data_IF_657250332779
#
_entry.id   IF_657250332779
#
_cell.length_a   1.000
_cell.length_b   1.000
_cell.length_c   1.000
_cell.angle_alpha   90.00
_cell.angle_beta   90.00
_cell.angle_gamma   90.00
#
_symmetry.space_group_name_H-M   'P 1'
#
loop_
_entity.id
_entity.type
_entity.pdbx_description
1 polymer ?
#
# COMPACT_ATOMS: atom_id res chain seq x y z
N UNK A 1 13.30 -0.98 17.21
CA UNK A 1 11.64 -0.74 16.67
C UNK A 1 11.53 1.21 16.74
N UNK A 2 11.38 1.62 15.34
CA UNK A 2 11.45 3.40 15.71
C UNK A 2 10.15 3.98 16.32
N UNK A 3 10.74 5.12 16.89
CA UNK A 3 9.15 5.58 17.57
C UNK A 3 8.25 6.27 15.85
N UNK A 4 8.95 5.92 14.91
CA UNK A 4 8.18 6.50 13.67
C UNK A 4 7.63 6.22 13.05
N UNK A 5 7.67 4.40 13.35
CA UNK A 5 7.41 3.79 12.31
C UNK A 5 6.10 3.17 12.43
N UNK A 6 5.00 3.19 11.31
CA UNK A 6 3.92 2.89 11.47
C UNK A 6 3.58 2.03 10.56
N UNK A 7 2.60 1.22 10.48
CA UNK A 7 2.46 -0.31 9.97
C UNK A 7 0.72 -0.11 9.95
N UNK A 8 0.06 -0.44 8.20
CA UNK A 8 -1.61 -0.73 8.21
C UNK A 8 -1.45 -2.16 7.44
N UNK A 9 -2.55 -3.09 7.85
CA UNK A 9 -2.59 -4.25 7.53
C UNK A 9 -3.97 -3.79 6.95
N UNK A 10 -4.68 -4.21 5.96
CA UNK A 10 -5.72 -4.65 5.16
C UNK A 10 -6.36 -5.44 4.43
N UNK A 11 -7.35 -6.05 4.23
CA UNK A 11 -7.90 -6.85 3.58
C UNK A 11 -8.98 -6.17 2.11
N UNK A 12 -8.35 -6.38 0.90
CA UNK A 12 -9.31 -6.31 -0.05
C UNK A 12 -9.92 -7.03 -0.91
N UNK A 13 -10.87 -7.13 -1.50
CA UNK A 13 -11.71 -7.75 -2.29
C UNK A 13 -11.47 -7.79 -3.73
N UNK A 14 -10.28 -8.01 -3.83
CA UNK A 14 -9.42 -8.19 -5.40
C UNK A 14 -7.98 -9.51 -5.07
N UNK A 15 -8.22 -9.75 -6.58
CA UNK A 15 -7.23 -10.63 -6.67
C UNK A 15 -5.52 -10.01 -6.15
N UNK A 16 -4.89 -11.09 -5.87
CA UNK A 16 -3.51 -10.62 -5.63
C UNK A 16 -2.52 -9.58 -6.65
N UNK A 17 -2.45 -10.41 -7.36
CA UNK A 17 -2.24 -8.93 -9.24
C UNK A 17 -2.71 -8.34 -9.04
N UNK A 18 -4.35 -7.71 -9.59
CA UNK A 18 -5.03 -6.94 -9.73
C UNK A 18 -4.59 -5.60 -8.30
N UNK A 19 -4.51 -6.16 -7.00
CA UNK A 19 -3.98 -5.59 -6.09
C UNK A 19 -2.52 -4.72 -6.34
N UNK A 20 -1.49 -5.83 -6.67
CA UNK A 20 -0.44 -5.43 -6.84
C UNK A 20 -0.27 -4.28 -8.00
N UNK A 21 -1.41 -4.56 -9.03
CA UNK A 21 -1.08 -3.68 -10.52
C UNK A 21 -1.74 -2.32 -9.90
N UNK A 22 -3.19 -2.17 -9.39
CA UNK A 22 -3.33 -0.92 -8.95
C UNK A 22 -2.93 -0.94 -7.65
N UNK A 23 -2.11 -1.27 -6.86
CA UNK A 23 -1.01 -0.50 -6.20
C UNK A 23 0.50 0.25 -6.87
N UNK A 24 0.60 -0.44 -7.83
CA UNK A 24 1.82 0.21 -8.93
C UNK A 24 1.69 1.49 -9.51
N UNK A 25 0.18 1.66 -9.82
CA UNK A 25 -0.55 2.88 -10.68
C UNK A 25 -0.57 3.29 -9.22
N UNK A 26 -1.28 4.02 -8.18
CA UNK A 26 -1.16 4.15 -6.96
C UNK A 26 -0.11 5.16 -6.77
N UNK A 27 1.40 4.25 -6.45
CA UNK A 27 2.19 4.58 -6.02
C UNK A 27 2.95 5.70 -7.18
N UNK A 28 2.43 5.36 -8.27
CA UNK A 28 2.93 5.95 -9.29
C UNK A 28 2.65 7.18 -9.54
N UNK A 29 1.30 7.42 -8.79
CA UNK A 29 0.53 8.98 -9.56
C UNK A 29 0.89 9.44 -7.77
N UNK A 30 0.73 9.21 -7.03
CA UNK A 30 1.50 9.96 -5.79
C UNK A 30 2.68 11.17 -6.28
N UNK A 31 2.38 12.31 -6.11
CA UNK A 31 3.64 12.91 -6.55
C UNK A 31 4.73 13.21 -5.97
N UNK A 32 4.49 12.82 -4.52
CA UNK A 32 5.70 13.20 -3.71
C UNK A 32 6.90 11.67 -3.31
N UNK A 33 6.12 10.28 -3.94
CA UNK A 33 6.45 8.82 -3.76
C UNK A 33 7.41 9.05 -5.12
N UNK A 34 8.79 8.22 -4.81
CA UNK A 34 9.57 7.76 -6.14
C UNK A 34 9.26 6.30 -5.68
N UNK A 35 9.04 5.53 -6.28
CA UNK A 35 8.92 4.06 -6.14
C UNK A 35 10.33 3.54 -6.46
N UNK A 36 11.58 3.01 -5.65
CA UNK A 36 12.84 2.45 -5.72
C UNK A 36 12.75 0.66 -6.58
N UNK A 37 11.33 -0.04 -6.48
CA UNK A 37 11.85 -1.59 -6.48
C UNK A 37 10.29 -1.69 -6.56
N UNK A 38 9.81 -2.70 -7.58
CA UNK A 38 8.27 -3.24 -7.62
C UNK A 38 8.34 -4.57 -8.02
N UNK A 39 8.33 -5.60 -7.17
CA UNK A 39 8.70 -7.20 -7.88
C UNK A 39 7.36 -7.57 -7.93
N UNK A 40 6.88 -7.59 -9.32
CA UNK A 40 5.56 -8.71 -9.41
C UNK A 40 5.79 -10.20 -8.94
N UNK A 41 6.97 -10.67 -8.78
CA UNK A 41 6.84 -12.10 -8.21
C UNK A 41 7.01 -12.13 -6.73
N UNK A 42 7.26 -11.30 -5.97
CA UNK A 42 7.04 -11.31 -4.55
C UNK A 42 5.56 -10.34 -4.20
N UNK A 43 4.78 -9.27 -5.36
CA UNK A 43 4.35 -8.46 -5.16
C UNK A 43 4.65 -7.82 -3.86
N UNK A 44 5.71 -6.86 -4.05
CA UNK A 44 6.25 -5.66 -3.46
C UNK A 44 6.44 -5.02 -4.04
N UNK A 45 6.46 -3.59 -2.94
CA UNK A 45 6.64 -1.94 -4.01
C UNK A 45 7.43 -2.36 -2.80
N UNK A 46 8.72 -0.92 -3.09
CA UNK A 46 9.30 -0.07 -1.80
C UNK A 46 9.36 1.15 -2.65
N UNK A 47 9.01 1.99 -1.73
CA UNK A 47 9.03 3.58 -2.40
C UNK A 47 9.96 4.54 -0.99
N UNK A 48 9.65 5.68 -1.70
CA UNK A 48 10.35 6.54 -0.57
C UNK A 48 9.17 7.72 -0.81
N UNK A 49 8.49 8.59 0.28
CA UNK A 49 8.17 9.52 0.14
C UNK A 49 8.84 11.09 0.71
N UNK A 50 8.59 11.84 -0.06
CA UNK A 50 9.81 12.75 -0.51
C UNK A 50 10.51 13.38 0.69
N UNK A 51 11.21 13.99 0.62
CA UNK A 51 11.92 14.86 1.69
C UNK A 51 11.35 16.74 1.32
N UNK A 52 11.67 17.03 2.87
CA UNK A 52 11.32 18.38 2.73
C UNK A 52 12.40 18.73 3.60
N UNK A 53 12.41 20.34 3.76
CA UNK A 53 13.52 21.06 4.41
C UNK A 53 13.73 20.30 6.20
N UNK A 54 12.52 20.37 6.31
CA UNK A 54 12.23 19.64 7.67
C UNK A 54 12.08 18.03 7.83
N UNK A 55 12.03 17.54 6.57
CA UNK A 55 11.77 15.60 6.96
C UNK A 55 12.74 15.29 6.03
N UNK A 56 13.54 14.17 5.90
CA UNK A 56 14.30 13.89 5.92
C UNK A 56 14.03 12.34 4.15
N UNK A 57 12.50 12.37 4.59
CA UNK A 57 11.63 11.61 4.11
C UNK A 57 11.39 10.03 4.53
N UNK A 58 10.30 9.30 4.30
CA UNK A 58 9.92 8.27 4.70
C UNK A 58 10.63 7.01 3.66
N UNK A 59 10.46 5.86 4.18
CA UNK A 59 10.52 4.63 3.65
C UNK A 59 9.64 3.93 3.52
N UNK A 60 9.00 3.36 2.58
CA UNK A 60 7.64 2.69 2.18
C UNK A 60 8.06 1.33 1.84
N UNK A 61 7.20 0.52 2.58
CA UNK A 61 7.38 -0.95 2.02
C UNK A 61 5.82 -1.33 1.92
N UNK A 62 5.36 -2.18 1.15
CA UNK A 62 4.26 -2.60 0.76
C UNK A 62 4.36 -3.75 -0.09
N UNK A 63 3.52 -4.99 0.64
CA UNK A 63 3.43 -6.30 0.37
C UNK A 63 2.34 -6.72 0.18
N UNK A 64 1.97 -7.35 -0.64
CA UNK A 64 0.58 -7.99 -1.47
C UNK A 64 0.28 -9.61 -1.02
N UNK A 65 -0.11 -10.44 -0.17
CA UNK A 65 -0.64 -11.40 -0.14
C UNK A 65 -1.56 -11.73 -0.60
N UNK A 66 -2.12 -13.09 -1.19
CA UNK A 66 -3.24 -14.14 -0.82
C UNK A 66 -3.99 -14.63 -0.03
N UNK A 67 -4.78 -14.09 0.26
CA UNK A 67 -5.74 -14.50 1.62
C UNK A 67 -7.00 -14.37 1.01
N UNK A 68 -8.25 -15.27 1.90
CA UNK A 68 -9.22 -15.85 1.45
C UNK A 68 -9.97 -14.67 1.06
N UNK A 69 -10.96 -14.69 0.15
CA UNK A 69 -11.67 -13.76 -0.55
C UNK A 69 -10.68 -12.54 -1.12
N UNK A 70 -9.83 -12.45 -1.58
CA UNK A 70 -8.82 -11.37 -2.48
C UNK A 70 -7.41 -11.32 -2.02
N UNK A 71 -7.01 -10.28 -1.18
CA UNK A 71 -5.82 -9.44 -1.11
C UNK A 71 -5.30 -9.40 0.46
N UNK A 72 -4.39 -9.48 0.68
CA UNK A 72 -4.10 -8.83 2.36
C UNK A 72 -2.38 -7.84 1.68
N UNK A 73 -3.31 -6.53 2.19
CA UNK A 73 -1.93 -5.66 2.17
C UNK A 73 -1.18 -5.08 3.36
N UNK A 74 -0.14 -5.17 3.76
CA UNK A 74 0.36 -4.56 4.22
C UNK A 74 1.19 -3.51 3.75
N UNK A 75 1.49 -2.25 4.55
CA UNK A 75 1.96 -0.98 4.61
C UNK A 75 2.88 -0.80 5.95
N UNK A 76 4.05 -0.26 5.15
CA UNK A 76 4.83 0.13 6.41
C UNK A 76 5.04 1.43 5.79
N UNK A 77 5.52 2.49 7.08
CA UNK A 77 5.97 3.78 6.37
C UNK A 77 7.04 4.06 7.58
N UNK A 78 8.61 4.05 7.72
CA UNK A 78 9.08 4.10 8.83
C UNK A 78 10.27 5.61 8.11
N UNK A 79 10.79 6.71 9.22
CA UNK A 79 11.62 7.67 9.45
C UNK A 79 12.79 7.17 8.30
N UNK A 80 13.46 7.93 7.73
CA UNK A 80 15.21 7.45 7.41
C UNK A 80 15.73 7.77 8.61
N UNK A 81 15.15 9.06 9.50
CA UNK A 81 15.86 9.54 10.43
C UNK A 81 15.62 9.23 12.22
N UNK A 82 15.72 8.24 12.21
CA UNK A 82 15.32 7.56 13.98
C UNK A 82 15.61 8.73 14.94
N UNK A 83 15.98 9.97 14.91
CA UNK A 83 15.94 10.56 15.96
C UNK A 83 14.84 11.59 16.36
N UNK A 84 13.87 11.11 14.47
CA UNK A 84 12.26 12.21 14.35
C UNK A 84 11.68 11.85 15.06
N UNK A 85 11.39 11.82 16.36
CA UNK A 85 9.98 11.38 16.45
C UNK A 85 8.71 12.04 16.20
N UNK A 86 8.81 13.39 15.57
CA UNK A 86 7.98 14.04 15.44
C UNK A 86 7.28 13.30 13.98
N UNK A 87 7.95 12.95 13.63
CA UNK A 87 7.23 12.17 12.31
C UNK A 87 6.38 11.70 11.91
N UNK A 88 6.16 10.35 13.48
CA UNK A 88 5.05 9.61 14.05
C UNK A 88 3.92 9.90 12.63
N UNK A 89 3.58 11.17 13.04
CA UNK A 89 2.00 11.70 12.84
C UNK A 89 2.16 11.67 11.03
N UNK A 90 3.46 12.30 10.23
CA UNK A 90 3.14 11.92 9.18
C UNK A 90 3.50 10.61 8.44
N UNK A 91 4.13 9.67 9.00
CA UNK A 91 3.81 8.48 8.25
C UNK A 91 2.44 8.05 8.72
N UNK A 92 1.80 8.37 9.22
CA UNK A 92 0.31 7.88 9.34
C UNK A 92 -0.56 8.25 8.28
N UNK A 93 -0.21 9.71 8.25
CA UNK A 93 -0.98 10.23 7.34
C UNK A 93 -0.66 10.04 5.58
N UNK A 94 0.89 9.89 5.51
CA UNK A 94 1.38 8.94 3.97
C UNK A 94 0.61 7.72 3.99
N UNK A 95 0.65 6.98 4.94
CA UNK A 95 -0.12 5.54 4.94
C UNK A 95 -1.67 5.75 4.55
N UNK A 96 -2.26 6.79 4.62
CA UNK A 96 -3.59 7.13 4.88
C UNK A 96 -3.49 7.38 3.07
N UNK A 97 -2.55 8.23 2.75
CA UNK A 97 -3.13 9.18 1.21
C UNK A 97 -2.39 7.64 0.19
N UNK A 98 -1.68 7.13 0.79
CA UNK A 98 -1.33 5.03 -0.34
C UNK A 98 -2.71 4.63 -0.28
N UNK A 99 -3.07 3.84 0.71
CA UNK A 99 -4.57 3.46 1.09
C UNK A 99 -5.68 4.18 -0.13
N UNK A 100 -5.66 5.68 0.21
CA UNK A 100 -6.60 6.33 -0.78
C UNK A 100 -6.72 6.15 -2.32
N UNK A 101 -5.29 6.00 -2.15
CA UNK A 101 -5.09 5.93 -3.91
C UNK A 101 -5.16 4.59 -4.07
N UNK A 102 -4.71 4.10 -3.72
CA UNK A 102 -5.26 2.34 -4.36
C UNK A 102 -6.67 2.09 -4.09
N UNK A 103 -7.46 2.46 -3.24
CA UNK A 103 -8.56 2.22 -3.17
C UNK A 103 -9.18 2.83 -4.45
N UNK A 104 -8.90 4.05 -5.17
CA UNK A 104 -9.74 4.55 -6.26
C UNK A 104 -8.76 3.68 -7.44
N UNK A 105 -7.42 3.38 -7.26
CA UNK A 105 -7.40 2.03 -8.85
C UNK A 105 -8.10 0.84 -8.82
N UNK A 106 -8.53 0.53 -7.61
CA UNK A 106 -8.90 -0.98 -7.12
C UNK A 106 -10.34 -0.57 -7.98
N UNK A 107 -11.26 0.76 -7.91
CA UNK A 107 -12.28 0.09 -8.21
C UNK A 107 -12.10 -0.09 -9.92
N UNK A 108 -10.96 -0.18 -10.44
CA UNK A 108 -10.94 -0.45 -12.21
C UNK A 108 -11.17 -1.91 -12.03
N UNK A 109 -11.13 -2.72 -11.13
CA UNK A 109 -10.91 -4.03 -11.39
C UNK A 109 -12.07 -4.92 -10.70
N UNK A 110 -12.17 -5.82 -11.52
CA UNK A 110 -13.80 -7.04 -10.69
C UNK A 110 -13.17 -7.10 -9.15
N UNK A 111 -14.61 -7.29 -8.43
CA UNK A 111 -14.28 -7.96 -6.65
C UNK A 111 -14.15 -9.26 -7.13
N UNK A 112 -13.14 -10.02 -6.05
CA UNK A 112 -13.10 -11.55 -6.32
C UNK A 112 -14.35 -12.05 -5.66
N UNK A 113 -14.68 -11.47 -4.37
CA UNK A 113 -15.96 -12.01 -4.04
C UNK A 113 -17.74 -11.35 -4.96
N UNK A 114 -17.96 -10.92 -5.50
CA UNK A 114 -18.68 -11.08 -6.40
C UNK A 114 -18.67 -11.99 -7.29
N UNK A 115 -17.61 -12.22 -7.86
CA UNK A 115 -17.52 -13.46 -8.62
C UNK A 115 -17.61 -15.12 -7.81
N UNK A 116 -17.38 -14.42 -6.65
CA UNK A 116 -17.61 -15.94 -5.87
C UNK A 116 -19.05 -15.90 -5.25
N UNK A 117 -19.99 -15.29 -5.35
CA UNK A 117 -21.33 -14.80 -4.80
C UNK A 117 -22.31 -15.30 -6.00
N UNK A 118 -22.02 -15.01 -7.19
CA UNK A 118 -22.40 -15.46 -8.67
C UNK A 118 -22.69 -16.86 -8.60
N UNK A 119 -21.20 -17.81 -8.23
CA UNK A 119 -21.38 -18.98 -8.45
C UNK A 119 -21.81 -19.65 -7.50
N UNK A 120 -22.33 -18.99 -6.33
CA UNK A 120 -22.75 -19.55 -5.26
C UNK A 120 -24.18 -19.57 -5.50
N UNK A 121 -25.16 -18.18 -6.12
CA UNK A 121 -25.79 -18.35 -6.40
C UNK A 121 -26.61 -19.08 -7.25
N UNK A 122 -25.74 -19.54 -8.60
CA UNK A 122 -25.45 -20.58 -9.57
C UNK A 122 -26.11 -21.86 -8.93
N UNK A 123 -24.80 -22.22 -8.01
CA UNK A 123 -25.37 -23.28 -7.42
C UNK A 123 -26.65 -23.80 -6.47
#
# INVERSE_FOLDING_TARGET
MGFADQQLQLQVPYSPDDTFNALKAAMEKLPKAKVDSASPTTRTVAAEIGMSLWSWGENIGISVVPVEGGSGVTVKSSSKVRANVLNGGKNAKNIAEIVDALSKELERYPQVSQTIETLADSG
#
